data_IF_075905942535
#
_entry.id   IF_075905942535
#
_cell.length_a   1.000
_cell.length_b   1.000
_cell.length_c   1.000
_cell.angle_alpha   90.00
_cell.angle_beta   90.00
_cell.angle_gamma   90.00
#
_symmetry.space_group_name_H-M   'P 1'
#
loop_
_entity.id
_entity.type
_entity.pdbx_description
1 polymer ?
#
# COMPACT_ATOMS: atom_id res chain seq x y z
N UNK A 1 3.16 -31.14 11.19
CA UNK A 1 3.04 -30.56 12.32
C UNK A 1 3.65 -29.07 11.89
N UNK A 2 2.68 -27.97 12.47
CA UNK A 2 2.74 -27.08 12.43
C UNK A 2 3.42 -26.19 10.97
N UNK A 3 2.68 -25.39 10.27
CA UNK A 3 3.31 -24.42 9.21
C UNK A 3 3.84 -23.23 10.55
N UNK A 4 4.94 -23.23 10.81
CA UNK A 4 5.63 -22.29 11.79
C UNK A 4 5.00 -20.59 11.04
N UNK A 5 4.22 -19.49 11.61
CA UNK A 5 4.13 -18.12 10.83
C UNK A 5 5.53 -17.54 11.26
N UNK A 6 6.47 -17.70 10.47
CA UNK A 6 7.99 -17.08 10.68
C UNK A 6 7.64 -15.69 10.42
N UNK A 7 7.96 -14.61 11.07
CA UNK A 7 7.90 -13.50 10.77
C UNK A 7 8.28 -12.92 9.14
N UNK A 8 7.36 -12.48 8.53
CA UNK A 8 7.89 -12.36 6.92
C UNK A 8 8.50 -10.79 6.21
N UNK A 9 9.69 -11.68 7.22
CA UNK A 9 11.07 -10.46 6.34
C UNK A 9 11.18 -10.57 5.22
N UNK A 10 11.62 -9.16 4.22
CA UNK A 10 12.37 -9.56 3.45
C UNK A 10 13.42 -10.18 3.07
N UNK A 11 14.17 -10.13 2.28
CA UNK A 11 15.75 -10.34 2.53
C UNK A 11 16.10 -9.37 3.27
N UNK A 12 16.05 -7.94 2.60
CA UNK A 12 16.65 -6.64 3.37
C UNK A 12 15.83 -6.89 4.69
N UNK A 13 15.61 -7.38 5.47
CA UNK A 13 14.90 -7.61 6.89
C UNK A 13 13.45 -6.66 6.99
N UNK A 14 13.14 -6.31 6.05
CA UNK A 14 11.55 -5.08 6.08
C UNK A 14 10.77 -6.16 7.11
N UNK A 15 9.76 -6.04 8.01
CA UNK A 15 8.57 -6.48 8.25
C UNK A 15 7.41 -6.50 7.14
N UNK A 16 6.86 -7.44 6.77
CA UNK A 16 5.74 -7.77 5.56
C UNK A 16 4.54 -7.09 6.18
N UNK A 17 4.11 -7.15 7.11
CA UNK A 17 2.94 -7.32 8.51
C UNK A 17 2.78 -5.35 8.50
N UNK A 18 3.68 -5.57 8.84
CA UNK A 18 4.19 -3.81 9.22
C UNK A 18 3.87 -2.81 8.33
N UNK A 19 4.09 -3.06 7.32
CA UNK A 19 3.98 -2.08 5.87
C UNK A 19 2.69 -2.61 5.22
N UNK A 20 2.16 -3.81 5.60
CA UNK A 20 0.57 -3.45 4.98
C UNK A 20 -0.20 -2.82 5.83
N UNK A 21 -0.41 -2.76 7.06
CA UNK A 21 -1.06 -1.68 8.41
C UNK A 21 -0.47 -0.38 7.98
N UNK A 22 0.47 -0.02 8.01
CA UNK A 22 1.05 0.96 7.34
C UNK A 22 0.48 1.58 6.22
N UNK A 23 0.45 0.67 4.82
CA UNK A 23 -0.34 1.18 3.81
C UNK A 23 -1.70 1.69 3.99
N UNK A 24 -2.13 0.30 4.48
CA UNK A 24 -3.65 0.64 4.91
C UNK A 24 -4.46 2.03 5.84
N UNK A 25 -3.59 2.60 6.88
CA UNK A 25 -3.27 3.65 7.20
C UNK A 25 -2.69 5.05 6.51
N UNK A 26 -2.20 4.91 4.74
CA UNK A 26 -1.55 5.91 4.83
C UNK A 26 -2.58 6.82 3.83
N UNK A 27 -3.88 6.68 3.50
CA UNK A 27 -4.74 7.43 2.81
C UNK A 27 -4.92 6.53 1.37
N UNK A 28 -5.04 7.71 0.57
CA UNK A 28 -4.92 7.01 -0.83
C UNK A 28 -3.55 6.74 -1.23
N UNK A 29 -4.07 5.71 -2.15
CA UNK A 29 -2.97 5.20 -2.87
C UNK A 29 -2.28 6.31 -4.18
N UNK A 30 -1.24 5.92 -4.66
CA UNK A 30 -1.17 6.64 -5.94
C UNK A 30 -1.51 6.48 -7.00
N UNK A 31 -2.45 5.30 -7.08
CA UNK A 31 -3.40 4.64 -8.43
C UNK A 31 -4.65 5.92 -8.23
N UNK A 32 -5.10 5.54 -6.99
CA UNK A 32 -6.06 6.79 -6.84
C UNK A 32 -5.97 8.44 -6.83
N UNK A 33 -4.92 8.63 -6.05
CA UNK A 33 -4.74 10.10 -6.55
C UNK A 33 -4.70 10.65 -7.98
N UNK A 34 -3.80 9.63 -8.99
CA UNK A 34 -4.01 9.98 -10.00
C UNK A 34 -5.08 9.89 -10.83
N UNK A 35 -5.91 9.28 -10.56
CA UNK A 35 -7.31 9.01 -11.28
C UNK A 35 -7.82 10.32 -10.97
N UNK A 36 -8.26 10.65 -9.41
CA UNK A 36 -8.97 11.73 -8.67
C UNK A 36 -8.19 12.51 -9.93
N UNK A 37 -7.11 13.39 -9.56
CA UNK A 37 -6.26 14.24 -10.80
C UNK A 37 -6.45 14.61 -11.94
N UNK A 38 -6.77 13.12 -12.54
CA UNK A 38 -7.22 12.65 -14.43
C UNK A 38 -8.83 13.67 -13.77
N UNK A 39 -9.39 12.86 -13.01
CA UNK A 39 -11.19 13.56 -13.25
C UNK A 39 -11.20 15.22 -13.21
N UNK A 40 -10.07 15.41 -12.40
CA UNK A 40 -10.11 17.16 -11.68
C UNK A 40 -9.70 18.32 -13.08
N UNK A 41 -8.66 17.40 -13.91
CA UNK A 41 -8.53 17.97 -15.12
C UNK A 41 -9.60 17.96 -16.01
N UNK A 42 -10.24 17.00 -16.30
CA UNK A 42 -11.26 16.68 -17.62
C UNK A 42 -12.09 17.18 -16.97
N UNK A 43 -12.84 17.90 -15.96
CA UNK A 43 -13.88 18.38 -15.30
C UNK A 43 -13.87 20.02 -15.77
N UNK A 44 -12.48 20.60 -15.69
CA UNK A 44 -12.04 21.68 -15.65
C UNK A 44 -11.79 22.23 -17.06
N UNK A 45 -12.34 21.60 -18.00
CA UNK A 45 -12.23 21.77 -20.03
C UNK A 45 -13.65 21.71 -20.49
#
# INVERSE_FOLDING_TARGET
MENGHGKKRTVSGTDIEEVKKLNSESGLTYNQVKQLLGGQYSRKK
#
